data_IF_022724510252
#
_entry.id   IF_022724510252
#
_cell.length_a   1.000
_cell.length_b   1.000
_cell.length_c   1.000
_cell.angle_alpha   90.00
_cell.angle_beta   90.00
_cell.angle_gamma   90.00
#
_symmetry.space_group_name_H-M   'P 1'
#
loop_
_entity.id
_entity.type
_entity.pdbx_description
1 polymer ?
#
# COMPACT_ATOMS: atom_id res chain seq x y z
N UNK A 1 2.80 15.16 -70.96
CA UNK A 1 3.07 15.25 -69.48
C UNK A 1 4.76 16.06 -69.37
N UNK A 2 4.57 17.47 -69.06
CA UNK A 2 5.70 18.49 -68.69
C UNK A 2 6.18 18.21 -67.52
N UNK A 3 7.57 18.04 -67.42
CA UNK A 3 8.14 17.93 -66.19
C UNK A 3 8.91 19.27 -66.09
N UNK A 4 8.03 19.98 -65.05
CA UNK A 4 8.05 21.49 -64.49
C UNK A 4 9.47 21.29 -63.64
N UNK A 5 11.18 21.33 -64.21
CA UNK A 5 12.52 21.66 -63.40
C UNK A 5 12.32 23.01 -62.72
N UNK A 6 12.60 22.79 -61.25
CA UNK A 6 12.49 23.85 -60.46
C UNK A 6 13.84 24.31 -61.22
N UNK A 7 13.49 25.92 -61.10
CA UNK A 7 14.46 26.52 -61.26
C UNK A 7 16.23 26.37 -59.95
N UNK A 8 17.05 26.27 -60.30
CA UNK A 8 18.61 25.92 -59.64
C UNK A 8 18.54 27.16 -58.79
N UNK A 9 18.70 27.21 -57.36
CA UNK A 9 18.74 27.91 -56.63
C UNK A 9 20.37 28.89 -56.85
N UNK A 10 20.38 29.70 -57.54
CA UNK A 10 21.66 30.49 -57.41
C UNK A 10 21.96 30.91 -55.93
N UNK A 11 22.96 30.37 -55.83
CA UNK A 11 23.88 30.48 -54.41
C UNK A 11 24.17 31.66 -54.58
N UNK A 12 23.75 32.90 -53.87
CA UNK A 12 24.51 34.21 -53.89
C UNK A 12 25.68 34.40 -53.86
N UNK A 13 27.25 34.26 -54.10
CA UNK A 13 28.36 34.04 -53.90
C UNK A 13 28.89 35.90 -52.67
N UNK A 14 27.89 36.55 -52.37
CA UNK A 14 28.02 37.74 -51.55
C UNK A 14 27.81 37.49 -50.09
N UNK A 15 26.55 36.11 -50.12
CA UNK A 15 26.66 35.90 -48.83
C UNK A 15 27.22 35.33 -48.05
N UNK A 16 27.61 36.43 -46.84
CA UNK A 16 29.00 35.58 -46.15
C UNK A 16 28.20 34.61 -45.47
N UNK A 17 29.19 33.24 -45.80
CA UNK A 17 29.17 32.08 -45.10
C UNK A 17 29.23 32.07 -43.66
N UNK A 18 27.92 31.77 -43.21
CA UNK A 18 27.79 31.68 -41.50
C UNK A 18 29.31 30.70 -40.81
N UNK A 19 30.50 31.80 -40.88
CA UNK A 19 31.49 31.21 -40.10
C UNK A 19 30.99 30.09 -38.74
N UNK A 20 31.39 28.72 -38.43
CA UNK A 20 31.26 28.20 -37.65
C UNK A 20 31.87 28.93 -36.31
N UNK A 21 30.76 28.68 -34.97
CA UNK A 21 31.70 29.78 -33.99
C UNK A 21 32.93 28.94 -33.71
N UNK A 22 33.71 30.23 -33.41
CA UNK A 22 35.07 30.07 -33.21
C UNK A 22 35.16 29.25 -31.54
N UNK A 23 35.57 28.64 -31.14
CA UNK A 23 35.63 28.02 -30.18
C UNK A 23 35.54 28.63 -28.58
N UNK A 24 36.12 30.04 -28.93
CA UNK A 24 36.16 30.73 -27.88
C UNK A 24 34.99 31.06 -27.56
N UNK A 25 33.54 31.17 -28.18
CA UNK A 25 32.17 31.81 -27.86
C UNK A 25 31.42 31.01 -27.00
N UNK A 26 31.63 29.72 -26.90
CA UNK A 26 30.62 29.22 -25.90
C UNK A 26 30.80 29.42 -24.72
N UNK A 27 29.88 30.24 -23.97
CA UNK A 27 30.12 30.06 -22.41
C UNK A 27 29.26 28.52 -21.99
N UNK A 28 29.77 28.11 -20.76
CA UNK A 28 29.93 27.04 -19.77
C UNK A 28 29.03 25.81 -20.43
N UNK A 29 27.24 26.36 -20.66
CA UNK A 29 26.58 25.27 -21.14
C UNK A 29 26.78 24.77 -22.58
N UNK A 30 27.13 25.92 -23.37
CA UNK A 30 27.25 25.43 -24.68
C UNK A 30 28.69 24.57 -25.04
N UNK A 31 29.80 24.51 -24.02
CA UNK A 31 30.70 23.74 -24.14
C UNK A 31 30.53 21.94 -23.32
N UNK A 32 29.41 22.06 -22.54
CA UNK A 32 28.82 20.91 -21.80
C UNK A 32 27.80 20.37 -23.15
N UNK A 33 26.77 20.66 -23.75
CA UNK A 33 26.10 20.40 -25.13
C UNK A 33 27.16 19.96 -26.00
N UNK A 34 28.30 20.59 -26.57
CA UNK A 34 29.01 19.97 -27.39
C UNK A 34 29.93 18.80 -26.99
N UNK A 35 30.13 18.75 -25.87
CA UNK A 35 30.61 17.67 -25.16
C UNK A 35 29.75 16.03 -24.98
N UNK A 36 28.53 16.61 -24.82
CA UNK A 36 27.49 15.56 -24.82
C UNK A 36 27.26 15.04 -25.93
N UNK A 37 27.02 16.02 -27.00
CA UNK A 37 26.91 15.63 -28.69
C UNK A 37 28.42 14.98 -29.42
N UNK A 38 29.37 15.16 -29.13
CA UNK A 38 30.32 14.61 -29.47
C UNK A 38 30.44 13.50 -28.81
N UNK A 39 30.09 12.94 -27.83
CA UNK A 39 30.36 11.58 -27.15
C UNK A 39 28.92 10.93 -26.73
N UNK A 40 27.47 10.83 -27.18
CA UNK A 40 26.23 10.83 -27.07
C UNK A 40 26.41 9.26 -27.09
N UNK A 41 26.85 8.81 -27.21
CA UNK A 41 27.48 6.64 -27.46
C UNK A 41 27.66 6.56 -25.59
N UNK A 42 28.92 7.47 -25.23
CA UNK A 42 29.55 6.97 -23.78
C UNK A 42 28.20 7.90 -23.02
N UNK A 43 27.82 8.57 -23.18
CA UNK A 43 26.70 9.72 -22.42
C UNK A 43 25.22 8.97 -22.20
N UNK A 44 24.97 8.11 -22.77
CA UNK A 44 23.80 7.35 -23.48
C UNK A 44 24.20 6.16 -22.42
N UNK A 45 25.33 5.45 -22.18
CA UNK A 45 26.30 3.95 -21.55
C UNK A 45 26.19 4.53 -20.32
N UNK A 46 26.63 5.73 -19.79
CA UNK A 46 26.66 5.80 -18.67
C UNK A 46 24.84 6.47 -18.08
N UNK A 47 24.30 7.03 -18.80
CA UNK A 47 23.17 6.91 -18.19
C UNK A 47 22.67 5.37 -18.28
N UNK A 48 22.34 4.43 -18.66
CA UNK A 48 22.39 3.23 -18.90
C UNK A 48 22.63 2.14 -17.74
N UNK A 49 24.27 2.54 -16.96
CA UNK A 49 24.78 2.18 -16.04
C UNK A 49 23.71 2.89 -14.58
N UNK A 50 23.81 3.91 -14.84
CA UNK A 50 22.67 4.51 -13.87
C UNK A 50 21.50 4.27 -13.77
N UNK A 51 20.66 3.97 -14.69
CA UNK A 51 19.52 3.06 -14.32
C UNK A 51 19.46 1.96 -13.86
N UNK A 52 20.35 1.04 -14.39
CA UNK A 52 20.73 -0.66 -13.67
C UNK A 52 20.90 -0.31 -12.57
N UNK A 53 21.76 0.72 -11.90
CA UNK A 53 22.45 0.63 -10.74
C UNK A 53 20.95 1.12 -9.73
N UNK A 54 20.38 2.40 -10.08
CA UNK A 54 19.34 2.86 -9.30
C UNK A 54 18.40 1.60 -9.53
N UNK A 55 17.53 1.16 -10.15
CA UNK A 55 16.74 0.15 -10.61
C UNK A 55 17.40 -1.43 -9.63
N UNK A 56 18.65 -1.68 -9.24
CA UNK A 56 19.32 -2.52 -8.46
C UNK A 56 19.39 -2.22 -7.05
N UNK A 57 19.80 -0.93 -6.84
CA UNK A 57 19.68 -0.08 -5.28
C UNK A 57 18.03 -0.17 -4.42
N UNK A 58 16.90 0.01 -5.76
CA UNK A 58 15.42 0.07 -5.21
C UNK A 58 15.02 -1.49 -5.22
N UNK A 59 15.63 -2.34 -5.51
CA UNK A 59 14.92 -4.00 -5.55
C UNK A 59 15.94 -4.56 -4.19
N UNK A 60 17.18 -3.90 -4.10
CA UNK A 60 17.95 -4.50 -2.87
C UNK A 60 17.19 -3.77 -1.24
N UNK A 61 16.93 -2.41 -1.84
CA UNK A 61 16.95 -1.53 -0.25
C UNK A 61 15.59 -1.40 -0.63
N UNK A 62 14.35 -2.36 -0.69
CA UNK A 62 12.75 -2.27 -0.87
C UNK A 62 12.81 -2.38 1.06
N UNK A 63 13.16 -1.12 1.50
CA UNK A 63 13.16 -0.40 3.14
C UNK A 63 11.60 -0.44 3.58
N UNK A 64 11.59 -0.74 4.87
CA UNK A 64 9.47 -0.35 5.32
C UNK A 64 9.44 1.27 5.47
N UNK A 65 8.89 1.48 5.01
CA UNK A 65 8.26 3.29 5.06
C UNK A 65 7.33 2.87 6.38
N UNK A 66 7.14 3.71 7.14
CA UNK A 66 6.86 3.30 8.70
C UNK A 66 5.60 4.65 8.66
N UNK A 67 4.14 4.21 8.88
CA UNK A 67 3.37 4.88 9.24
C UNK A 67 3.00 5.40 11.14
N UNK A 68 3.64 5.16 11.42
CA UNK A 68 3.78 5.03 12.99
C UNK A 68 4.46 6.68 13.22
N UNK A 69 3.17 7.50 13.59
CA UNK A 69 3.07 8.54 13.91
C UNK A 69 3.70 8.53 15.53
N UNK A 70 4.73 8.63 16.00
CA UNK A 70 5.24 8.64 17.12
C UNK A 70 5.87 10.32 17.50
N UNK A 71 5.39 11.08 18.27
CA UNK A 71 5.92 12.55 18.76
C UNK A 71 6.78 12.24 19.87
N UNK A 72 7.86 11.65 19.50
CA UNK A 72 9.22 12.15 20.85
C UNK A 72 9.44 13.31 21.56
N UNK A 73 9.24 13.27 23.09
CA UNK A 73 9.60 13.87 23.98
C UNK A 73 8.28 15.01 24.24
N UNK A 74 7.20 14.39 23.52
CA UNK A 74 5.78 14.78 24.24
C UNK A 74 5.62 13.81 25.63
N UNK A 75 4.28 15.32 26.41
CA UNK A 75 4.04 14.28 27.80
C UNK A 75 2.77 13.58 27.04
N UNK A 76 2.52 13.38 26.01
CA UNK A 76 1.16 12.34 25.33
C UNK A 76 1.98 11.10 24.76
N UNK A 77 3.57 11.52 24.31
CA UNK A 77 3.96 10.13 23.86
C UNK A 77 4.54 9.22 25.48
N UNK A 78 4.84 9.99 26.30
CA UNK A 78 5.06 9.39 27.62
C UNK A 78 4.36 8.68 28.36
N UNK A 79 2.67 9.35 28.24
CA UNK A 79 1.67 8.98 28.71
C UNK A 79 1.29 7.05 28.26
N UNK A 80 1.63 7.88 26.77
CA UNK A 80 1.28 6.01 25.62
C UNK A 80 2.63 5.36 25.97
N UNK A 81 3.29 5.73 26.22
CA UNK A 81 4.44 4.95 26.57
C UNK A 81 4.04 4.18 27.98
N UNK A 82 3.78 4.78 29.28
CA UNK A 82 3.89 4.24 30.46
C UNK A 82 2.11 3.60 30.26
N UNK A 83 1.57 3.66 29.54
CA UNK A 83 0.38 2.79 29.45
C UNK A 83 0.68 1.53 28.83
N UNK A 84 1.53 1.43 27.80
CA UNK A 84 2.06 0.32 27.21
C UNK A 84 3.13 -0.44 28.01
N UNK A 85 3.54 0.42 29.21
CA UNK A 85 4.42 -0.66 30.27
C UNK A 85 3.72 -1.43 30.82
N UNK A 86 3.05 -0.79 31.46
CA UNK A 86 1.72 -0.79 32.41
C UNK A 86 0.92 -1.81 32.09
N UNK A 87 0.26 -1.23 31.04
CA UNK A 87 -0.94 -1.75 31.11
C UNK A 87 -1.22 -2.94 29.71
N UNK A 88 -0.38 -3.39 28.92
CA UNK A 88 -0.27 -3.56 28.16
C UNK A 88 -1.63 -3.97 26.91
N UNK A 89 -2.31 -4.63 27.64
CA UNK A 89 -3.55 -5.24 27.26
C UNK A 89 -4.40 -3.95 26.99
N UNK A 90 -4.52 -2.79 27.55
CA UNK A 90 -5.35 -1.66 26.89
C UNK A 90 -5.39 -0.78 26.37
N UNK A 91 -3.97 -1.42 25.53
CA UNK A 91 -3.52 -1.16 24.09
C UNK A 91 -2.98 -1.41 23.33
N UNK A 92 -3.93 -2.92 23.31
CA UNK A 92 -3.72 -4.07 22.39
C UNK A 92 -5.05 -3.63 21.05
N UNK A 93 -4.65 -4.14 19.95
CA UNK A 93 -5.20 -4.37 18.96
C UNK A 93 -6.22 -4.86 19.37
N UNK A 94 -7.26 -4.56 18.69
CA UNK A 94 -9.01 -5.45 18.72
C UNK A 94 -9.53 -5.29 17.38
N UNK A 95 -10.39 -6.84 17.33
CA UNK A 95 -10.97 -6.64 16.28
C UNK A 95 -12.76 -7.20 16.79
N UNK A 96 -13.40 -6.91 16.07
CA UNK A 96 -14.99 -7.34 16.95
C UNK A 96 -15.23 -8.32 15.76
N UNK A 97 -15.47 -9.72 16.35
CA UNK A 97 -16.59 -10.47 15.26
C UNK A 97 -17.50 -10.70 15.48
N UNK A 98 -18.24 -10.26 14.13
CA UNK A 98 -20.36 -10.77 14.45
C UNK A 98 -20.73 -11.75 13.88
N UNK A 99 -21.29 -12.48 14.46
CA UNK A 99 -21.82 -14.05 14.09
C UNK A 99 -23.22 -13.88 13.59
N UNK A 100 -23.69 -14.20 12.56
CA UNK A 100 -25.20 -13.76 12.01
C UNK A 100 -25.97 -15.69 11.36
N UNK A 101 -26.88 -15.95 11.87
CA UNK A 101 -27.59 -16.72 11.15
C UNK A 101 -29.04 -15.98 10.20
N UNK A 102 -29.39 -16.89 9.60
CA UNK A 102 -30.88 -16.21 8.40
C UNK A 102 -31.56 -16.47 9.53
N UNK A 103 -32.97 -15.81 9.29
CA UNK A 103 -34.05 -15.51 9.86
C UNK A 103 -34.63 -17.23 10.17
N UNK A 104 -35.25 -17.64 11.16
CA UNK A 104 -35.49 -18.98 11.49
C UNK A 104 -34.68 -19.79 12.50
N UNK A 105 -33.52 -19.58 12.32
CA UNK A 105 -32.51 -20.47 12.87
C UNK A 105 -31.79 -19.68 14.20
N UNK A 106 -31.17 -20.29 15.02
CA UNK A 106 -30.53 -19.77 16.16
C UNK A 106 -29.28 -19.92 16.11
N UNK A 107 -28.22 -19.60 16.93
CA UNK A 107 -26.91 -19.24 17.33
C UNK A 107 -26.88 -20.11 18.37
N UNK A 108 -27.88 -20.52 19.63
CA UNK A 108 -27.85 -21.30 20.68
C UNK A 108 -28.21 -22.46 20.16
N UNK A 109 -28.80 -23.35 18.56
CA UNK A 109 -28.69 -24.54 18.46
C UNK A 109 -27.53 -25.47 18.67
N UNK A 110 -27.41 -26.91 18.89
CA UNK A 110 -26.15 -27.41 18.81
C UNK A 110 -25.08 -27.77 17.32
N UNK A 111 -25.68 -27.50 16.21
CA UNK A 111 -25.22 -27.46 15.66
C UNK A 111 -24.64 -26.27 15.15
N UNK A 112 -25.49 -25.35 15.35
CA UNK A 112 -24.54 -23.51 15.44
C UNK A 112 -23.55 -23.12 15.95
N UNK A 113 -24.03 -23.58 17.61
CA UNK A 113 -22.94 -23.38 18.76
C UNK A 113 -21.47 -24.18 18.90
N UNK A 114 -21.64 -25.28 18.00
CA UNK A 114 -20.42 -25.93 17.56
C UNK A 114 -19.57 -25.19 16.52
N UNK A 115 -20.10 -24.87 15.56
CA UNK A 115 -19.58 -23.86 14.84
C UNK A 115 -18.94 -22.65 15.16
N UNK A 116 -19.19 -22.30 15.80
CA UNK A 116 -19.27 -20.77 16.98
C UNK A 116 -18.11 -21.17 17.46
N UNK A 117 -18.25 -22.07 18.12
CA UNK A 117 -17.35 -22.83 18.85
C UNK A 117 -15.84 -23.21 18.22
N UNK A 118 -15.90 -23.52 17.38
CA UNK A 118 -14.79 -24.19 16.19
C UNK A 118 -14.00 -22.77 15.38
N UNK A 119 -15.47 -21.82 15.54
CA UNK A 119 -14.91 -20.51 14.62
C UNK A 119 -13.67 -20.20 15.77
N UNK A 120 -13.98 -19.36 16.51
CA UNK A 120 -13.70 -19.30 17.58
C UNK A 120 -12.13 -19.77 18.22
N UNK A 121 -12.14 -21.26 18.04
CA UNK A 121 -11.15 -21.90 18.34
C UNK A 121 -9.72 -22.00 17.53
N UNK A 122 -10.39 -21.48 15.82
CA UNK A 122 -9.83 -21.35 14.64
C UNK A 122 -8.64 -20.18 14.77
N UNK A 123 -9.76 -18.94 15.12
CA UNK A 123 -9.14 -17.30 15.44
C UNK A 123 -8.68 -17.38 16.84
N UNK A 124 -8.43 -18.01 17.67
CA UNK A 124 -7.41 -18.06 19.14
C UNK A 124 -6.21 -18.76 18.87
N UNK A 125 -6.10 -19.34 17.24
CA UNK A 125 -4.72 -19.64 16.64
C UNK A 125 -4.10 -18.88 15.77
N UNK A 126 -4.93 -17.62 15.60
CA UNK A 126 -4.16 -16.67 14.65
C UNK A 126 -2.98 -16.42 15.09
N UNK A 127 -1.93 -15.99 14.51
CA UNK A 127 -0.35 -15.54 14.67
C UNK A 127 -0.72 -13.99 15.11
N UNK A 128 0.10 -13.79 16.35
CA UNK A 128 0.05 -12.13 17.29
C UNK A 128 -1.72 -12.40 17.62
N UNK A 129 -2.60 -13.46 17.65
CA UNK A 129 -4.14 -12.91 18.90
C UNK A 129 -3.22 -13.20 20.06
N UNK A 130 -3.75 -12.55 21.43
CA UNK A 130 -3.63 -13.02 22.57
C UNK A 130 -4.02 -14.13 23.02
N UNK A 131 -3.36 -14.99 23.77
CA UNK A 131 -3.84 -16.15 25.05
C UNK A 131 -5.07 -15.75 25.69
N UNK A 132 -5.93 -16.54 25.45
CA UNK A 132 -7.60 -16.06 25.41
C UNK A 132 -7.81 -14.94 25.15
N UNK A 133 -7.75 -14.29 23.81
CA UNK A 133 -7.81 -12.98 23.38
C UNK A 133 -9.11 -13.34 22.79
N UNK A 134 -9.78 -14.12 22.47
CA UNK A 134 -11.12 -14.65 21.97
C UNK A 134 -12.43 -15.41 23.26
N UNK A 135 -13.77 -14.82 23.05
CA UNK A 135 -14.37 -15.41 23.63
C UNK A 135 -15.02 -15.90 23.02
N UNK A 136 -15.67 -16.83 23.45
CA UNK A 136 -16.95 -17.32 22.52
C UNK A 136 -18.33 -17.09 23.30
N UNK A 137 -18.73 -16.34 22.47
CA UNK A 137 -20.03 -15.12 22.90
C UNK A 137 -21.15 -15.63 23.11
N UNK A 138 -21.71 -17.40 22.96
CA UNK A 138 -22.40 -18.23 23.72
C UNK A 138 -22.00 -18.86 24.61
N UNK A 139 -20.86 -19.12 25.17
CA UNK A 139 -20.77 -19.79 26.30
C UNK A 139 -20.59 -18.66 27.38
N UNK A 140 -20.19 -17.25 27.00
CA UNK A 140 -19.67 -16.09 27.79
C UNK A 140 -21.34 -15.40 28.26
N UNK A 141 -22.12 -16.25 27.05
CA UNK A 141 -23.80 -15.15 27.75
C UNK A 141 -24.50 -16.20 28.42
N UNK A 142 -24.35 -17.84 28.74
CA UNK A 142 -24.86 -18.31 29.47
C UNK A 142 -24.51 -18.32 31.12
N UNK A 143 -22.84 -17.84 30.80
CA UNK A 143 -22.28 -17.99 32.34
C UNK A 143 -23.02 -16.41 32.51
N UNK A 144 -23.22 -15.43 31.73
CA UNK A 144 -23.50 -14.54 32.53
C UNK A 144 -25.43 -14.57 33.30
N UNK A 145 -25.85 -15.33 32.27
CA UNK A 145 -27.55 -15.57 32.97
C UNK A 145 -26.98 -16.67 34.22
N UNK A 146 -26.01 -17.80 34.10
CA UNK A 146 -26.05 -18.01 35.43
C UNK A 146 -25.66 -17.51 36.74
N UNK A 147 -24.55 -16.47 36.24
CA UNK A 147 -24.14 -15.99 37.52
C UNK A 147 -25.21 -15.15 37.97
N UNK A 148 -26.16 -14.87 37.29
CA UNK A 148 -27.73 -13.21 37.88
C UNK A 148 -27.39 -12.23 37.51
N UNK A 149 -26.56 -12.06 36.67
CA UNK A 149 -25.80 -10.64 35.96
C UNK A 149 -26.75 -10.12 34.82
N UNK A 150 -27.89 -10.84 34.78
CA UNK A 150 -28.76 -10.15 33.20
C UNK A 150 -29.18 -8.98 33.22
N UNK A 151 -28.53 -7.86 34.09
CA UNK A 151 -28.59 -6.43 33.69
C UNK A 151 -27.14 -6.67 33.17
N UNK A 152 -26.14 -7.45 32.16
CA UNK A 152 -25.20 -6.83 31.56
C UNK A 152 -25.53 -7.01 30.17
N UNK A 153 -25.49 -6.25 29.30
CA UNK A 153 -25.50 -6.51 28.09
C UNK A 153 -24.94 -8.12 27.63
N UNK A 154 -25.87 -9.12 26.99
CA UNK A 154 -25.20 -10.21 26.24
C UNK A 154 -24.64 -9.97 25.25
N UNK A 155 -23.60 -10.94 24.88
CA UNK A 155 -23.11 -11.35 23.75
C UNK A 155 -24.05 -11.90 22.68
N UNK A 156 -25.45 -11.95 22.80
CA UNK A 156 -26.48 -12.65 21.80
C UNK A 156 -27.38 -11.33 21.88
N UNK A 157 -28.16 -11.25 20.42
CA UNK A 157 -28.94 -10.49 20.66
C UNK A 157 -30.47 -11.19 21.07
N UNK A 158 -31.52 -10.45 21.26
CA UNK A 158 -32.44 -11.10 21.97
C UNK A 158 -33.63 -12.10 21.31
N UNK A 159 -32.77 -11.96 19.97
CA UNK A 159 -33.94 -13.39 19.02
C UNK A 159 -32.58 -14.30 18.69
N UNK A 160 -31.52 -14.56 19.57
CA UNK A 160 -30.14 -15.54 19.56
C UNK A 160 -29.66 -15.45 18.01
N UNK A 161 -30.04 -14.41 16.73
CA UNK A 161 -29.86 -14.16 15.63
C UNK A 161 -28.47 -14.27 15.37
N UNK A 162 -27.98 -13.29 16.10
CA UNK A 162 -27.06 -12.58 16.17
C UNK A 162 -25.61 -12.80 17.46
N UNK A 163 -24.75 -12.62 17.15
CA UNK A 163 -23.51 -12.65 18.12
C UNK A 163 -22.27 -11.92 17.36
N UNK A 164 -21.78 -11.40 19.12
CA UNK A 164 -20.40 -10.53 19.07
C UNK A 164 -19.63 -11.40 19.68
N UNK A 165 -18.43 -10.80 19.81
CA UNK A 165 -17.19 -11.15 20.42
C UNK A 165 -15.82 -9.91 19.92
N UNK A 166 -15.05 -9.88 21.15
CA UNK A 166 -14.02 -8.90 20.59
C UNK A 166 -13.06 -10.28 20.65
N UNK A 167 -11.90 -9.64 19.40
CA UNK A 167 -10.83 -10.21 19.46
C UNK A 167 -9.66 -9.45 19.68
N UNK A 168 -8.65 -10.01 20.80
CA UNK A 168 -7.55 -8.92 21.48
C UNK A 168 -6.25 -9.80 20.64
N UNK A 169 -5.60 -8.62 20.49
CA UNK A 169 -3.91 -8.72 19.79
C UNK A 169 -3.11 -8.91 21.15
N UNK A 170 -1.95 -9.45 20.96
CA UNK A 170 -0.90 -8.98 21.72
C UNK A 170 -0.09 -7.98 21.52
N UNK A 171 -0.45 -7.47 20.17
CA UNK A 171 0.45 -6.41 19.77
C UNK A 171 -0.34 -5.02 19.85
N UNK A 172 -0.19 -3.88 19.52
CA UNK A 172 -0.57 -2.83 19.78
C UNK A 172 -0.67 -2.44 18.00
N UNK A 173 -2.21 -1.77 18.33
CA UNK A 173 -2.32 -1.74 16.43
C UNK A 173 -0.99 -1.07 15.44
N UNK A 174 -0.50 0.13 16.39
CA UNK A 174 0.92 0.89 15.68
C UNK A 174 1.65 -0.14 15.61
N UNK A 175 1.89 -1.41 16.11
CA UNK A 175 2.93 -2.13 15.87
C UNK A 175 2.62 -2.98 14.70
N UNK A 176 1.42 -3.67 14.76
CA UNK A 176 0.70 -4.12 13.59
C UNK A 176 1.10 -3.32 12.46
N UNK A 177 0.87 -1.89 12.29
CA UNK A 177 0.50 -1.19 11.02
C UNK A 177 2.12 -1.39 10.78
N UNK A 178 3.12 -1.04 11.28
CA UNK A 178 4.44 -0.81 11.16
C UNK A 178 5.12 -2.43 10.52
N UNK A 179 4.60 -3.69 11.36
CA UNK A 179 4.83 -5.16 10.83
C UNK A 179 3.72 -5.42 9.04
N UNK A 180 2.69 -4.79 9.45
CA UNK A 180 1.64 -5.06 8.39
C UNK A 180 0.92 -3.51 7.25
N UNK A 181 1.88 -3.20 6.52
CA UNK A 181 1.38 -1.60 6.23
C UNK A 181 0.18 -1.55 5.06
N UNK A 182 -1.12 -0.98 5.52
CA UNK A 182 -2.10 -1.19 5.06
C UNK A 182 -1.76 -1.02 3.18
N UNK A 183 -2.69 -1.32 2.53
CA UNK A 183 -2.57 -1.55 1.30
C UNK A 183 -3.49 -0.81 0.99
N UNK A 184 -3.75 0.78 0.27
CA UNK A 184 -5.08 1.32 -0.27
C UNK A 184 -5.03 0.03 -1.89
N UNK A 185 -4.34 -0.10 -2.41
CA UNK A 185 -4.81 -0.88 -3.55
C UNK A 185 -4.78 -2.10 -4.18
N UNK A 186 -4.90 -2.65 -3.13
CA UNK A 186 -4.74 -4.09 -2.73
C UNK A 186 -6.04 -4.61 -1.42
N UNK A 187 -7.09 -5.25 -2.48
CA UNK A 187 -8.05 -6.06 -1.06
C UNK A 187 -7.57 -6.14 0.14
N UNK A 188 -7.66 -6.40 1.24
CA UNK A 188 -7.01 -6.73 2.82
C UNK A 188 -6.94 -8.30 2.61
N UNK A 189 -7.55 -9.42 1.82
CA UNK A 189 -7.63 -10.61 1.66
C UNK A 189 -6.48 -11.09 0.29
N UNK A 190 -5.74 -9.99 -0.27
CA UNK A 190 -4.93 -10.11 -1.12
C UNK A 190 -3.61 -10.09 -0.76
N UNK A 191 -3.41 -9.91 0.53
CA UNK A 191 -2.13 -10.23 0.98
C UNK A 191 -1.50 -10.34 2.16
N UNK A 192 -0.63 -10.83 3.21
CA UNK A 192 -0.68 -11.09 4.04
C UNK A 192 -0.90 -9.80 5.54
N UNK A 193 -1.85 -9.85 6.60
CA UNK A 193 -2.11 -9.26 7.16
C UNK A 193 -3.34 -9.44 8.10
N UNK A 194 -3.61 -9.18 9.10
CA UNK A 194 -3.97 -9.32 10.39
C UNK A 194 -5.66 -9.92 10.11
N UNK A 195 -6.08 -8.70 9.27
CA UNK A 195 -7.47 -9.25 8.58
C UNK A 195 -7.98 -10.46 7.92
N UNK A 196 -6.82 -10.45 6.74
CA UNK A 196 -6.31 -11.74 6.08
C UNK A 196 -6.65 -12.94 6.88
N UNK A 197 -5.68 -13.04 8.03
CA UNK A 197 -5.13 -13.89 9.28
C UNK A 197 -6.92 -14.61 9.56
N UNK A 198 -7.67 -13.38 9.98
CA UNK A 198 -8.81 -13.75 10.97
C UNK A 198 -9.90 -14.13 9.76
N UNK A 199 -10.00 -13.59 8.38
CA UNK A 199 -10.70 -13.70 7.15
C UNK A 199 -10.46 -15.53 7.10
N UNK A 200 -9.03 -15.70 6.99
CA UNK A 200 -8.76 -17.17 6.01
C UNK A 200 -9.20 -18.29 7.43
N UNK A 201 -9.13 -17.62 9.35
CA UNK A 201 -8.83 -18.35 9.90
C UNK A 201 -10.87 -19.27 10.11
N UNK A 202 -11.44 -17.79 10.02
CA UNK A 202 -12.61 -18.07 9.85
C UNK A 202 -13.27 -19.29 8.52
N UNK A 203 -12.81 -18.81 7.22
CA UNK A 203 -13.18 -19.50 6.03
C UNK A 203 -12.65 -20.89 6.21
N UNK A 204 -11.55 -21.69 7.41
CA UNK A 204 -11.44 -22.81 7.35
C UNK A 204 -11.89 -23.69 7.96
N UNK A 205 -12.93 -22.87 9.11
CA UNK A 205 -13.84 -23.94 9.60
C UNK A 205 -15.46 -23.58 8.73
N UNK A 206 -16.36 -24.83 8.17
CA UNK A 206 -17.45 -25.18 8.01
C UNK A 206 -18.39 -24.86 8.57
N UNK A 207 -19.35 -23.81 8.72
CA UNK A 207 -19.96 -23.11 9.51
C UNK A 207 -21.41 -23.04 9.17
N UNK A 208 -21.84 -23.96 7.94
CA UNK A 208 -23.09 -23.82 7.40
C UNK A 208 -23.59 -22.52 6.63
N UNK A 209 -24.59 -22.47 7.31
CA UNK A 209 -25.49 -20.82 7.35
C UNK A 209 -24.89 -19.88 8.12
N UNK A 210 -24.36 -19.99 9.38
CA UNK A 210 -23.38 -18.67 10.01
C UNK A 210 -22.43 -18.12 8.85
N UNK A 211 -22.87 -16.52 9.13
CA UNK A 211 -22.41 -15.68 8.60
C UNK A 211 -21.15 -15.25 9.46
N UNK A 212 -20.06 -14.83 9.36
CA UNK A 212 -19.11 -13.96 10.21
C UNK A 212 -18.55 -12.80 9.67
N UNK A 213 -19.09 -11.31 10.15
CA UNK A 213 -18.14 -10.62 9.53
C UNK A 213 -17.12 -9.97 10.66
N UNK A 214 -15.83 -9.39 10.59
CA UNK A 214 -15.12 -8.94 10.75
C UNK A 214 -15.09 -7.05 11.18
N UNK A 215 -14.72 -6.90 12.33
CA UNK A 215 -15.24 -4.76 12.40
C UNK A 215 -14.14 -4.49 13.60
N UNK A 216 -14.46 -3.47 14.07
CA UNK A 216 -13.53 -2.82 14.98
C UNK A 216 -11.87 -3.05 14.50
N UNK A 217 -11.18 -2.18 15.22
CA UNK A 217 -9.73 -0.86 14.75
C UNK A 217 -8.96 -1.60 13.82
N UNK A 218 -8.85 -3.40 13.43
CA UNK A 218 -8.07 -4.40 12.74
C UNK A 218 -9.09 -4.19 11.79
N UNK A 219 -10.16 -4.50 11.62
CA UNK A 219 -10.99 -4.55 10.16
C UNK A 219 -10.79 -2.52 9.76
N UNK A 220 -11.29 -1.41 10.53
CA UNK A 220 -11.18 -0.14 9.55
C UNK A 220 -9.86 -0.53 9.78
N UNK A 221 -8.90 -0.40 9.71
CA UNK A 221 -7.35 -0.48 9.39
C UNK A 221 -7.23 -0.95 7.82
N UNK A 222 -7.48 -2.49 7.67
CA UNK A 222 -7.12 -3.00 6.91
C UNK A 222 -8.01 -3.59 5.46
N UNK A 223 -9.09 -3.45 6.05
CA UNK A 223 -10.72 -3.57 5.13
C UNK A 223 -11.08 -2.58 4.17
N UNK A 224 -10.18 -1.83 4.36
CA UNK A 224 -10.84 -0.35 3.17
C UNK A 224 -11.18 -0.86 1.85
N UNK A 225 -12.30 0.12 1.37
CA UNK A 225 -12.60 -0.47 -0.25
C UNK A 225 -11.08 0.38 -1.19
N UNK A 226 -11.30 -0.81 -1.64
CA UNK A 226 -10.34 -0.75 -3.20
C UNK A 226 -11.44 -0.24 -4.34
N UNK A 227 -11.10 0.72 -4.53
CA UNK A 227 -11.61 1.71 -5.69
C UNK A 227 -10.74 0.98 -7.10
N UNK A 228 -11.65 0.72 -7.89
CA UNK A 228 -10.76 -0.39 -9.90
C UNK A 228 -9.43 0.94 -10.10
N UNK A 229 -9.85 2.21 -9.80
CA UNK A 229 -9.12 3.70 -10.29
C UNK A 229 -8.09 3.68 -9.27
N UNK A 230 -8.31 3.57 -8.29
CA UNK A 230 -6.56 3.28 -6.98
C UNK A 230 -6.08 2.31 -7.19
N UNK A 231 -6.20 1.26 -7.46
CA UNK A 231 -5.64 -0.25 -7.41
C UNK A 231 -5.08 0.16 -8.98
N UNK A 232 -5.60 0.71 -10.06
CA UNK A 232 -4.85 1.08 -11.33
C UNK A 232 -4.73 2.45 -11.74
N UNK A 233 -4.51 2.93 -10.66
CA UNK A 233 -3.79 4.40 -10.82
C UNK A 233 -2.65 4.72 -11.95
N UNK A 234 -1.58 4.29 -11.84
CA UNK A 234 -0.29 3.87 -11.91
C UNK A 234 -0.30 3.37 -13.69
N UNK A 235 -0.75 2.46 -14.33
CA UNK A 235 -0.78 1.94 -15.58
C UNK A 235 -1.98 2.70 -16.46
N UNK A 236 -3.39 3.32 -15.45
CA UNK A 236 -4.40 3.98 -16.67
C UNK A 236 -3.24 5.36 -16.69
N UNK A 237 -2.58 5.74 -15.49
CA UNK A 237 -1.84 7.53 -15.80
C UNK A 237 -0.39 7.44 -16.52
N UNK A 238 0.02 6.08 -16.75
CA UNK A 238 0.65 6.06 -17.50
C UNK A 238 0.33 5.85 -19.22
N UNK A 239 -0.59 4.56 -19.26
CA UNK A 239 -1.35 4.89 -20.72
C UNK A 239 -2.08 6.20 -21.32
N UNK A 240 -2.58 6.49 -20.25
CA UNK A 240 -3.24 8.12 -21.14
C UNK A 240 -1.99 9.17 -21.50
N UNK A 241 -1.25 9.00 -20.71
CA UNK A 241 0.20 9.84 -20.57
C UNK A 241 1.00 9.64 -22.01
N UNK A 242 0.67 8.30 -22.34
CA UNK A 242 1.84 7.62 -23.73
C UNK A 242 0.68 7.94 -24.50
N UNK A 243 -0.45 7.46 -24.78
CA UNK A 243 -1.35 8.29 -25.98
C UNK A 243 -1.69 9.67 -25.97
N UNK A 244 -1.06 10.53 -25.03
CA UNK A 244 -0.75 11.51 -24.74
C UNK A 244 0.03 12.53 -25.67
N UNK A 245 1.40 11.71 -25.47
CA UNK A 245 2.48 11.88 -25.87
C UNK A 245 2.73 11.42 -27.45
N UNK A 246 1.79 10.31 -27.83
CA UNK A 246 1.96 9.86 -29.09
C UNK A 246 1.07 11.05 -29.85
N UNK A 247 -0.09 11.44 -30.16
CA UNK A 247 -0.30 12.33 -30.47
C UNK A 247 0.25 13.83 -30.66
N UNK A 248 0.66 13.74 -29.64
CA UNK A 248 1.62 15.59 -29.58
C UNK A 248 2.80 15.42 -30.58
N UNK A 249 3.52 14.27 -30.76
CA UNK A 249 4.58 14.39 -31.35
C UNK A 249 4.62 13.13 -32.49
N UNK A 250 3.26 12.66 -32.72
CA UNK A 250 3.06 12.14 -33.99
C UNK A 250 4.17 10.96 -34.35
N UNK A 251 4.70 10.64 -33.34
CA UNK A 251 5.94 9.35 -33.40
C UNK A 251 6.49 8.65 -32.05
N UNK A 252 6.43 7.47 -32.60
CA UNK A 252 6.73 6.51 -31.56
C UNK A 252 8.24 6.90 -30.53
N UNK A 253 9.14 7.25 -31.15
CA UNK A 253 10.09 7.77 -30.77
C UNK A 253 10.05 8.82 -30.26
N UNK A 254 9.18 9.81 -30.29
CA UNK A 254 8.74 11.06 -29.93
C UNK A 254 8.47 11.42 -28.51
N UNK A 255 7.58 9.66 -28.50
CA UNK A 255 6.50 9.58 -27.28
C UNK A 255 7.46 8.55 -26.14
N UNK A 256 8.65 7.81 -26.86
CA UNK A 256 9.76 6.78 -26.20
C UNK A 256 10.54 7.80 -25.03
N UNK A 257 10.77 8.79 -25.87
CA UNK A 257 11.91 9.58 -24.65
C UNK A 257 11.95 10.18 -23.68
N UNK A 258 10.80 10.96 -24.12
CA UNK A 258 10.09 11.78 -22.52
C UNK A 258 9.43 10.15 -21.37
N UNK A 259 8.67 9.49 -21.85
CA UNK A 259 8.44 8.21 -20.61
C UNK A 259 9.88 7.46 -19.87
N UNK A 260 10.75 7.35 -21.30
CA UNK A 260 12.02 6.72 -20.48
C UNK A 260 12.63 7.57 -19.24
N UNK A 261 12.97 9.23 -19.83
CA UNK A 261 13.46 9.80 -19.29
C UNK A 261 12.37 10.11 -17.74
N UNK A 262 11.62 10.07 -17.78
CA UNK A 262 10.24 10.36 -16.94
C UNK A 262 10.19 8.89 -15.72
N UNK A 263 10.69 7.55 -16.61
CA UNK A 263 10.47 6.85 -15.36
C UNK A 263 12.09 6.44 -14.96
N UNK A 264 12.97 6.60 -15.60
CA UNK A 264 14.36 7.51 -15.10
C UNK A 264 14.50 8.02 -13.80
N UNK A 265 13.67 9.66 -13.99
CA UNK A 265 13.54 10.37 -12.85
C UNK A 265 12.90 9.62 -11.75
N UNK A 266 11.64 9.06 -11.90
CA UNK A 266 11.05 8.00 -10.67
C UNK A 266 11.99 7.05 -10.09
N UNK A 267 12.58 6.47 -10.75
CA UNK A 267 13.44 4.81 -10.55
C UNK A 267 14.30 5.95 -9.49
N UNK A 268 15.09 7.07 -9.84
CA UNK A 268 16.74 7.61 -9.23
C UNK A 268 15.84 7.78 -7.73
N UNK A 269 14.43 9.09 -7.98
CA UNK A 269 14.14 9.60 -7.09
C UNK A 269 13.46 8.59 -5.64
N UNK A 270 12.98 7.52 -6.24
CA UNK A 270 12.50 6.59 -5.18
C UNK A 270 13.57 5.92 -4.44
N UNK A 271 14.67 5.13 -5.06
CA UNK A 271 15.94 4.93 -4.83
C UNK A 271 16.55 5.55 -4.13
N UNK A 272 16.43 6.92 -4.14
CA UNK A 272 17.48 7.62 -3.03
C UNK A 272 16.53 8.50 -2.10
N UNK A 273 14.54 8.40 -1.98
CA UNK A 273 14.05 8.20 -0.74
C UNK A 273 14.41 7.12 -0.11
N UNK A 274 14.30 5.84 -0.49
CA UNK A 274 14.57 4.79 0.45
C UNK A 274 16.24 4.49 0.86
N UNK A 275 16.81 5.36 0.57
CA UNK A 275 18.47 5.20 1.09
C UNK A 275 18.12 6.13 2.02
N UNK A 276 18.08 7.12 1.82
CA UNK A 276 17.01 7.96 3.12
C UNK A 276 16.41 7.86 4.11
N UNK A 277 15.51 6.82 3.69
CA UNK A 277 15.01 5.82 4.94
C UNK A 277 15.11 5.29 5.54
N UNK A 278 16.40 4.70 5.55
CA UNK A 278 17.89 4.11 6.25
C UNK A 278 17.97 4.95 7.39
N UNK A 279 18.00 6.41 7.21
CA UNK A 279 18.70 7.25 8.13
C UNK A 279 17.53 8.05 8.99
N UNK A 280 16.50 8.33 8.30
CA UNK A 280 15.53 9.10 8.76
C UNK A 280 14.37 8.67 8.45
N UNK A 281 12.94 8.68 9.49
CA UNK A 281 11.51 8.57 9.15
C UNK A 281 10.80 9.51 8.06
N UNK A 282 10.04 8.32 6.93
CA UNK A 282 9.92 8.83 5.90
C UNK A 282 8.64 8.37 5.74
N UNK A 283 7.34 8.96 6.04
CA UNK A 283 5.69 9.20 5.94
C UNK A 283 5.64 8.36 4.67
N UNK A 284 4.52 7.21 4.84
CA UNK A 284 4.31 6.82 3.48
C UNK A 284 3.55 7.73 2.86
N UNK A 285 2.87 9.13 3.62
CA UNK A 285 2.62 9.94 2.58
C UNK A 285 3.61 10.62 1.47
N UNK A 286 4.57 10.36 1.87
CA UNK A 286 5.78 10.11 0.65
C UNK A 286 5.38 9.60 -0.35
N UNK A 287 5.20 10.30 -1.69
CA UNK A 287 4.73 9.74 -3.39
C UNK A 287 5.66 8.78 -3.50
N UNK A 288 4.62 7.31 -3.90
CA UNK A 288 5.28 6.33 -4.22
C UNK A 288 5.73 6.53 -6.01
N UNK A 289 6.83 6.17 -5.95
CA UNK A 289 7.13 6.19 -7.29
C UNK A 289 7.88 5.35 -8.16
#
# INVERSE_FOLDING_TARGET
>A
MKLHRRPKATVDPSRPVPTPPTGKQLGGLGRIGRFVAKRHRWVALLWLIIIVAAGYLNVAFAGKTSDSFSVPGTNSQAAYDLLNEKFPSQNAATANLVFWVPQGQVLTSPQNAAAVASIVGAVQKVDGVAPNGVLDPILASAQAVNLGLGNIPTFLSPDSQIAYTSVTFSDTLIALMNQFPPNGEKLATAYPNPYNELESAINSVNAGDIQVKIGGTVADTWNQPVSWWGSHADEVGLGLGAILLLVAFGSIFGMAIPISTALFGAITAGGLVLLLADFVTVSSAAPKV
#
